data_IF_184239992947
#
_entry.id   IF_184239992947
#
_cell.length_a   1.000
_cell.length_b   1.000
_cell.length_c   1.000
_cell.angle_alpha   90.00
_cell.angle_beta   90.00
_cell.angle_gamma   90.00
#
_symmetry.space_group_name_H-M   'P 1'
#
loop_
_entity.id
_entity.type
_entity.pdbx_description
1 polymer ?
#
# COMPACT_ATOMS: atom_id res chain seq x y z
N UNK A 1 -76.38 47.81 56.96
CA UNK A 1 -75.48 46.62 57.61
C UNK A 1 -74.04 46.88 57.80
N UNK A 2 -73.26 47.63 58.87
CA UNK A 2 -71.87 47.25 58.75
C UNK A 2 -71.11 46.11 59.09
N UNK A 3 -69.99 45.78 58.53
CA UNK A 3 -68.59 46.61 59.04
C UNK A 3 -67.42 46.09 58.26
N UNK A 4 -66.59 46.50 57.56
CA UNK A 4 -65.08 46.08 58.06
C UNK A 4 -64.56 45.40 56.99
N UNK A 5 -63.03 45.48 56.45
CA UNK A 5 -61.54 45.71 57.08
C UNK A 5 -60.62 45.68 55.61
N UNK A 6 -59.63 46.76 55.77
CA UNK A 6 -58.25 46.40 56.02
C UNK A 6 -57.69 45.91 55.17
N UNK A 7 -56.59 46.77 55.08
CA UNK A 7 -54.79 46.85 54.77
C UNK A 7 -54.22 45.53 54.59
N UNK A 8 -53.17 45.41 53.76
CA UNK A 8 -51.83 44.77 53.80
C UNK A 8 -51.35 45.18 52.50
N UNK A 9 -50.47 45.37 52.59
CA UNK A 9 -49.63 46.25 51.45
C UNK A 9 -48.63 44.90 51.72
N UNK A 10 -47.52 44.07 50.81
CA UNK A 10 -46.81 43.21 51.15
C UNK A 10 -45.39 44.33 50.25
N UNK A 11 -44.69 44.48 50.68
CA UNK A 11 -43.25 44.74 50.41
C UNK A 11 -42.05 43.66 50.19
N UNK A 12 -41.49 43.28 48.99
CA UNK A 12 -41.25 42.45 48.78
C UNK A 12 -39.25 43.13 48.76
N UNK A 13 -38.76 42.67 49.67
CA UNK A 13 -37.17 43.06 49.58
C UNK A 13 -36.24 41.81 48.75
N UNK A 14 -35.72 42.22 47.56
CA UNK A 14 -34.99 41.55 46.46
C UNK A 14 -33.62 41.70 46.89
N UNK A 15 -33.29 40.75 47.49
CA UNK A 15 -31.85 40.03 48.02
C UNK A 15 -30.89 40.30 46.97
N UNK A 16 -30.13 41.14 46.62
CA UNK A 16 -28.96 41.14 45.68
C UNK A 16 -27.78 40.01 45.98
N UNK A 17 -27.75 39.28 45.60
CA UNK A 17 -26.29 38.04 46.08
C UNK A 17 -25.28 38.54 44.92
N UNK A 18 -23.94 38.84 45.06
CA UNK A 18 -22.79 38.77 44.13
C UNK A 18 -22.52 37.56 43.25
N UNK A 19 -23.24 37.02 42.39
CA UNK A 19 -22.72 36.40 41.82
C UNK A 19 -21.52 36.32 40.98
N UNK A 20 -20.05 35.70 42.13
CA UNK A 20 -18.59 35.04 41.15
C UNK A 20 -19.13 34.57 39.94
N UNK A 21 -19.16 35.53 38.55
CA UNK A 21 -18.81 34.28 37.81
C UNK A 21 -17.90 34.12 37.58
N UNK A 22 -17.56 32.75 38.33
CA UNK A 22 -16.55 31.81 37.75
C UNK A 22 -16.09 31.52 36.69
N UNK A 23 -15.30 31.95 35.48
CA UNK A 23 -14.98 31.70 33.82
C UNK A 23 -15.14 30.46 33.70
N UNK A 24 -16.71 30.21 32.72
CA UNK A 24 -16.59 28.97 32.94
C UNK A 24 -16.03 28.60 31.30
N UNK A 25 -15.18 29.17 30.72
CA UNK A 25 -13.69 28.61 30.11
C UNK A 25 -12.47 28.37 30.36
N UNK A 26 -11.50 27.41 30.48
CA UNK A 26 -10.25 27.42 30.63
C UNK A 26 -9.27 27.84 30.14
N UNK A 27 -8.74 28.92 29.66
CA UNK A 27 -7.85 29.78 28.74
C UNK A 27 -6.66 28.10 28.53
N UNK A 28 -6.41 27.05 29.13
CA UNK A 28 -5.68 26.17 28.37
C UNK A 28 -6.86 25.12 27.57
N UNK A 29 -5.75 26.13 26.42
CA UNK A 29 -5.30 25.24 24.93
C UNK A 29 -4.72 23.78 25.31
N UNK A 30 -6.06 22.77 25.20
CA UNK A 30 -5.31 21.40 25.27
C UNK A 30 -4.33 20.81 24.50
N UNK A 31 -3.27 20.85 25.46
CA UNK A 31 -2.47 20.29 24.39
C UNK A 31 -3.02 19.32 23.99
N UNK A 32 -2.28 18.97 22.10
CA UNK A 32 -3.22 18.32 21.46
C UNK A 32 -3.08 16.56 21.72
N UNK A 33 -4.62 16.28 21.67
CA UNK A 33 -5.05 14.89 21.55
C UNK A 33 -4.20 13.64 20.67
N UNK A 34 -4.02 14.18 19.94
CA UNK A 34 -2.71 13.21 18.67
C UNK A 34 -1.58 13.43 18.44
N UNK A 35 -1.07 15.11 18.75
CA UNK A 35 0.28 15.15 18.57
C UNK A 35 1.26 14.99 20.09
N UNK A 36 2.04 14.07 19.74
CA UNK A 36 2.58 13.52 20.92
C UNK A 36 3.75 13.70 21.21
N UNK A 37 4.07 13.94 22.18
CA UNK A 37 5.75 14.30 23.01
C UNK A 37 6.44 13.35 22.09
N UNK A 38 8.00 13.83 22.03
CA UNK A 38 8.84 13.55 21.26
C UNK A 38 9.19 12.34 22.10
N UNK A 39 9.65 11.27 21.33
CA UNK A 39 10.29 9.58 22.09
C UNK A 39 9.02 8.99 22.25
N UNK A 40 7.84 9.31 22.45
CA UNK A 40 6.55 8.46 22.53
C UNK A 40 6.72 6.84 21.96
N UNK A 41 6.07 6.15 22.05
CA UNK A 41 6.11 4.85 22.02
C UNK A 41 4.72 4.79 21.49
N UNK A 42 4.72 4.27 20.30
CA UNK A 42 3.51 4.23 20.01
C UNK A 42 3.21 2.72 19.46
N UNK A 43 2.05 1.73 20.06
CA UNK A 43 2.03 0.44 20.59
C UNK A 43 1.66 -0.17 18.87
N UNK A 44 2.10 -1.44 18.51
CA UNK A 44 1.83 -2.18 17.46
C UNK A 44 0.52 -2.71 16.97
N UNK A 45 -0.28 -2.44 15.84
CA UNK A 45 -0.99 -2.90 15.80
C UNK A 45 -1.72 -3.90 16.08
N UNK A 46 -1.03 -5.12 16.63
CA UNK A 46 -1.15 -6.69 17.32
C UNK A 46 -2.02 -5.78 18.22
N UNK A 47 -1.57 -5.12 19.11
CA UNK A 47 -2.35 -4.50 20.25
C UNK A 47 -3.73 -4.13 20.03
N UNK A 48 -4.03 -3.86 18.75
CA UNK A 48 -5.36 -3.63 17.94
C UNK A 48 -6.00 -4.44 17.38
N UNK A 49 -6.84 -5.68 18.52
CA UNK A 49 -7.34 -7.04 17.44
C UNK A 49 -8.13 -6.95 16.57
N UNK A 50 -8.97 -5.54 16.53
CA UNK A 50 -9.91 -5.84 15.37
C UNK A 50 -9.32 -5.31 13.83
N UNK A 51 -7.73 -4.18 13.72
CA UNK A 51 -7.49 -3.50 12.88
C UNK A 51 -6.55 -4.62 12.72
N UNK A 52 -5.86 -5.61 13.73
CA UNK A 52 -4.74 -6.50 12.76
C UNK A 52 -5.45 -7.64 12.36
N UNK A 53 -6.59 -8.16 12.66
CA UNK A 53 -7.51 -8.95 12.20
C UNK A 53 -8.21 -8.56 10.57
N UNK A 54 -8.41 -7.32 10.71
CA UNK A 54 -8.81 -6.49 9.09
C UNK A 54 -7.75 -6.67 8.40
N UNK A 55 -6.47 -6.50 8.74
CA UNK A 55 -5.27 -6.68 7.98
C UNK A 55 -5.23 -8.00 7.15
N UNK A 56 -5.19 -9.23 8.59
CA UNK A 56 -4.85 -9.81 7.85
C UNK A 56 -5.84 -11.10 6.74
N UNK A 57 -7.34 -10.16 7.34
CA UNK A 57 -8.21 -11.00 6.10
C UNK A 57 -8.17 -10.00 5.02
N UNK A 58 -7.14 -8.97 4.93
CA UNK A 58 -7.41 -8.24 3.62
C UNK A 58 -6.32 -8.08 2.64
N UNK A 59 -5.54 -8.82 3.47
CA UNK A 59 -3.89 -8.12 3.04
C UNK A 59 -3.59 -8.78 1.74
N UNK A 60 -4.37 -9.88 1.02
CA UNK A 60 -3.73 -10.66 0.31
C UNK A 60 -2.90 -11.45 0.29
N UNK A 61 -2.22 -11.67 1.47
CA UNK A 61 -1.26 -12.84 1.62
C UNK A 61 -1.13 -13.46 2.61
N UNK A 62 0.05 -14.65 2.82
CA UNK A 62 -0.06 -15.21 4.25
C UNK A 62 1.05 -15.03 4.79
N UNK A 63 1.65 -15.70 5.83
CA UNK A 63 2.44 -15.51 6.98
C UNK A 63 3.90 -15.48 6.13
N UNK A 64 3.83 -16.25 4.21
CA UNK A 64 4.84 -15.95 3.82
C UNK A 64 4.40 -15.57 2.32
N UNK A 65 4.72 -14.72 2.36
CA UNK A 65 4.98 -14.41 0.55
C UNK A 65 6.06 -14.78 -0.16
N UNK A 66 5.66 -15.66 -1.06
CA UNK A 66 6.59 -16.37 -1.59
C UNK A 66 7.29 -16.26 -2.89
N UNK A 67 8.03 -16.46 -3.18
CA UNK A 67 8.72 -16.00 -4.47
C UNK A 67 8.68 -16.36 -5.53
N UNK A 68 8.24 -16.34 -6.52
CA UNK A 68 7.61 -17.39 -7.58
C UNK A 68 8.45 -17.26 -8.68
N UNK A 69 8.59 -18.12 -9.45
CA UNK A 69 9.11 -18.02 -10.49
C UNK A 69 8.53 -17.83 -11.94
N UNK A 70 8.64 -17.05 -13.17
CA UNK A 70 8.36 -16.70 -14.17
C UNK A 70 9.22 -16.31 -15.07
N UNK A 71 8.90 -15.78 -16.30
CA UNK A 71 9.59 -15.27 -17.18
C UNK A 71 9.22 -13.74 -17.65
N UNK A 72 9.95 -12.79 -18.08
CA UNK A 72 10.35 -11.62 -18.65
C UNK A 72 11.20 -11.54 -19.59
N UNK A 73 11.01 -10.70 -20.90
CA UNK A 73 11.61 -10.22 -21.63
C UNK A 73 12.45 -11.62 -22.49
N UNK A 74 12.03 -12.64 -22.56
CA UNK A 74 12.76 -13.83 -22.81
C UNK A 74 14.08 -14.24 -21.49
N UNK A 75 14.03 -14.04 -20.72
CA UNK A 75 14.92 -14.85 -19.54
C UNK A 75 13.93 -15.04 -18.13
N UNK A 76 14.35 -15.91 -17.19
CA UNK A 76 13.75 -16.01 -15.91
C UNK A 76 13.63 -15.16 -15.39
N UNK A 77 12.48 -14.66 -14.74
CA UNK A 77 12.37 -13.25 -13.98
C UNK A 77 11.54 -14.40 -12.30
N UNK A 78 11.96 -13.31 -11.42
CA UNK A 78 10.96 -13.62 -9.76
C UNK A 78 9.92 -12.49 -9.92
N UNK A 79 8.94 -12.96 -8.87
CA UNK A 79 8.10 -12.38 -8.52
C UNK A 79 7.45 -12.72 -7.06
N UNK A 80 6.40 -11.37 -6.97
CA UNK A 80 5.55 -11.43 -5.86
C UNK A 80 3.58 -11.55 -6.07
N UNK A 81 3.16 -12.22 -5.89
CA UNK A 81 1.81 -12.26 -5.49
C UNK A 81 1.06 -11.59 -4.32
N UNK A 82 0.39 -10.31 -4.35
CA UNK A 82 0.05 -9.63 -3.57
C UNK A 82 -1.62 -9.66 -3.80
N UNK A 83 -2.10 -10.30 -4.52
CA UNK A 83 -3.61 -10.22 -4.97
C UNK A 83 -3.96 -9.10 -5.64
N UNK A 84 -5.33 -8.95 -6.04
CA UNK A 84 -5.73 -7.89 -6.82
C UNK A 84 -5.72 -6.63 -6.14
N UNK A 85 -5.58 -5.87 -6.71
CA UNK A 85 -5.39 -4.24 -6.65
C UNK A 85 -6.32 -3.49 -6.63
N UNK A 86 -6.78 -1.84 -6.44
CA UNK A 86 -7.31 -1.53 -7.56
C UNK A 86 -6.13 -0.48 -8.50
N UNK A 87 -6.74 -0.11 -9.82
CA UNK A 87 -5.44 0.99 -10.20
C UNK A 87 -5.98 2.35 -9.86
N UNK A 88 -5.47 2.57 -8.50
CA UNK A 88 -6.19 3.93 -7.84
C UNK A 88 -4.94 4.21 -6.66
N UNK A 89 -4.86 5.43 -6.14
CA UNK A 89 -3.29 5.88 -5.39
C UNK A 89 -4.00 6.15 -3.84
N UNK A 90 -3.58 6.09 -2.57
CA UNK A 90 -4.32 6.56 -1.73
C UNK A 90 -2.83 7.32 -0.58
N UNK A 91 -3.28 8.76 -0.38
CA UNK A 91 -2.18 9.76 0.39
C UNK A 91 -1.44 8.97 1.34
N UNK A 92 -0.04 9.13 1.40
CA UNK A 92 1.17 8.41 2.15
C UNK A 92 1.74 9.98 2.73
N UNK A 93 1.98 10.85 4.06
CA UNK A 93 2.25 11.13 4.52
C UNK A 93 3.66 11.04 4.97
N UNK A 94 5.03 11.66 4.65
CA UNK A 94 6.42 11.80 5.22
C UNK A 94 6.53 13.17 5.72
N UNK A 95 7.08 12.72 6.98
CA UNK A 95 7.27 14.29 7.94
C UNK A 95 9.26 14.50 7.67
N UNK A 96 9.11 16.12 6.61
CA UNK A 96 10.47 16.10 6.44
C UNK A 96 10.94 17.68 7.01
N UNK A 97 12.21 17.83 6.75
CA UNK A 97 12.78 19.11 6.59
C UNK A 97 13.26 19.71 5.69
N UNK A 98 13.38 20.96 5.71
CA UNK A 98 14.08 21.67 4.35
C UNK A 98 15.73 21.25 4.52
N UNK A 99 16.16 20.76 3.25
CA UNK A 99 17.24 20.51 2.73
C UNK A 99 17.68 20.78 1.45
N UNK A 100 18.89 21.60 1.03
CA UNK A 100 18.99 22.07 -0.25
C UNK A 100 20.25 20.32 -0.82
N UNK A 101 19.41 20.33 -2.10
CA UNK A 101 19.51 18.56 -2.48
C UNK A 101 19.08 17.30 -1.74
N UNK A 102 18.36 17.68 -0.88
CA UNK A 102 17.81 16.43 -0.16
C UNK A 102 17.16 15.51 -1.24
N UNK A 103 16.73 13.96 -0.78
CA UNK A 103 16.29 13.42 -1.39
C UNK A 103 14.59 13.34 -1.84
N UNK A 104 13.80 14.27 -1.40
CA UNK A 104 12.52 14.29 -1.33
C UNK A 104 11.98 15.86 -1.98
N UNK A 105 11.39 16.18 -3.19
CA UNK A 105 11.35 16.83 -4.10
C UNK A 105 9.89 17.45 -4.40
N UNK A 106 9.68 18.50 -3.95
CA UNK A 106 7.88 18.54 -4.20
C UNK A 106 7.62 19.20 -5.43
N UNK A 107 6.75 19.43 -5.78
CA UNK A 107 6.26 19.79 -7.12
C UNK A 107 6.89 21.06 -7.55
N UNK A 108 7.13 22.31 -6.59
CA UNK A 108 7.61 23.33 -6.52
C UNK A 108 9.18 23.56 -6.97
N UNK A 109 9.55 22.59 -6.80
CA UNK A 109 11.39 22.57 -6.90
C UNK A 109 12.09 22.04 -5.44
N UNK A 110 11.26 22.85 -4.72
CA UNK A 110 12.24 22.61 -3.18
C UNK A 110 11.78 21.20 -2.56
N UNK A 111 13.56 21.12 -2.32
CA UNK A 111 13.97 20.09 -1.41
C UNK A 111 14.15 19.65 -0.15
N UNK A 112 13.89 18.03 0.61
CA UNK A 112 13.50 18.00 1.83
C UNK A 112 13.97 16.56 2.11
N UNK A 113 14.78 16.67 3.21
CA UNK A 113 15.13 15.20 3.88
C UNK A 113 14.08 14.87 5.16
N UNK A 114 13.62 13.55 4.68
CA UNK A 114 13.28 12.85 5.94
C UNK A 114 13.93 12.90 7.57
N UNK A 115 13.03 13.71 8.09
CA UNK A 115 12.90 13.98 9.63
C UNK A 115 13.72 12.33 10.22
N UNK A 116 14.80 12.57 10.71
CA UNK A 116 15.21 11.24 11.00
C UNK A 116 14.82 10.45 12.67
N UNK A 117 14.02 9.15 12.20
CA UNK A 117 13.53 8.54 12.67
C UNK A 117 11.59 8.70 12.83
N UNK A 118 11.56 9.24 12.17
CA UNK A 118 9.84 9.72 11.39
C UNK A 118 9.73 8.48 10.65
N UNK A 119 8.22 8.17 10.95
CA UNK A 119 7.72 6.90 9.88
C UNK A 119 6.69 7.67 8.82
N UNK A 120 6.44 6.89 8.09
CA UNK A 120 5.24 7.59 7.00
C UNK A 120 4.20 7.47 7.78
N UNK A 121 3.01 8.02 7.39
CA UNK A 121 1.82 7.90 7.85
C UNK A 121 0.34 7.65 6.99
N UNK A 122 0.09 6.82 6.92
CA UNK A 122 -1.24 6.91 6.35
C UNK A 122 -2.73 7.06 6.78
N UNK A 123 -3.41 6.62 6.45
CA UNK A 123 -5.08 6.79 6.78
C UNK A 123 -5.77 5.54 6.21
N UNK A 124 -5.42 4.54 5.61
CA UNK A 124 -6.23 3.53 5.38
C UNK A 124 -4.88 2.43 5.55
N UNK A 125 -6.20 0.85 5.74
CA UNK A 125 -5.38 -0.16 5.65
C UNK A 125 -6.02 -1.28 4.84
N UNK A 126 -5.70 -2.38 4.65
CA UNK A 126 -6.40 -3.35 3.85
C UNK A 126 -7.90 -3.87 4.40
N UNK A 127 -8.90 -4.08 3.85
CA UNK A 127 -10.09 -3.70 4.39
C UNK A 127 -10.72 -2.70 4.17
N UNK A 128 -10.29 -1.37 4.33
CA UNK A 128 -10.35 -0.21 4.42
C UNK A 128 -11.19 0.16 2.38
N UNK A 129 -12.01 0.62 2.20
CA UNK A 129 -12.78 1.03 1.00
C UNK A 129 -11.75 1.93 0.37
N UNK A 130 -11.53 2.90 0.67
CA UNK A 130 -10.40 3.50 -0.26
C UNK A 130 -8.93 3.31 0.20
N UNK A 131 -8.70 1.83 0.81
CA UNK A 131 -7.24 1.22 0.78
C UNK A 131 -6.61 1.21 -0.56
N UNK A 132 -5.57 1.15 -1.35
CA UNK A 132 -4.59 1.14 -2.16
C UNK A 132 -3.45 0.52 -1.78
N UNK A 133 -2.41 -0.66 -1.93
CA UNK A 133 -1.12 -0.20 -1.88
C UNK A 133 -0.15 0.50 -2.70
N UNK A 134 -0.94 1.37 -3.64
CA UNK A 134 -0.02 2.46 -4.05
C UNK A 134 -0.42 3.66 -3.86
N UNK A 135 0.63 4.11 -3.24
CA UNK A 135 0.69 5.27 -2.16
C UNK A 135 1.03 6.83 -3.07
N UNK A 136 -0.14 8.02 -3.06
CA UNK A 136 0.52 9.13 -3.56
C UNK A 136 1.58 9.93 -2.41
N UNK A 137 2.95 10.38 -2.55
CA UNK A 137 3.46 11.11 -1.25
C UNK A 137 3.28 12.04 -1.63
N UNK A 138 2.94 12.94 0.43
CA UNK A 138 2.46 14.27 0.25
C UNK A 138 3.77 14.47 1.42
N UNK A 139 4.23 15.30 1.27
CA UNK A 139 5.41 16.30 2.51
C UNK A 139 5.26 16.88 3.54
N UNK A 140 5.08 17.05 4.88
CA UNK A 140 4.27 17.47 6.12
C UNK A 140 5.99 18.21 6.40
N UNK A 141 6.09 19.41 6.14
CA UNK A 141 7.33 20.13 5.95
C UNK A 141 7.15 20.41 7.76
N UNK A 142 8.20 20.35 8.40
CA UNK A 142 8.24 20.79 9.77
C UNK A 142 8.66 22.49 9.82
N UNK A 143 8.23 23.31 11.35
CA UNK A 143 8.34 24.85 11.24
C UNK A 143 10.00 24.49 11.92
N UNK A 144 9.81 25.80 12.65
CA UNK A 144 11.21 25.78 13.82
C UNK A 144 10.53 25.63 14.74
N UNK A 145 8.98 25.23 15.23
CA UNK A 145 8.62 25.30 16.05
C UNK A 145 8.01 24.10 16.49
N UNK A 146 8.65 23.24 15.69
CA UNK A 146 8.75 21.11 15.72
C UNK A 146 10.21 21.04 16.13
N UNK A 147 9.82 20.67 17.81
CA UNK A 147 10.81 19.66 19.11
C UNK A 147 10.92 18.18 18.96
N UNK A 148 10.79 17.56 17.41
CA UNK A 148 10.63 16.33 17.38
C UNK A 148 9.28 15.33 17.80
N UNK A 149 8.00 16.24 17.83
CA UNK A 149 7.03 15.42 18.16
C UNK A 149 6.60 14.24 17.18
N UNK A 150 5.79 13.34 17.64
CA UNK A 150 4.93 11.97 17.00
C UNK A 150 3.86 12.47 16.51
N UNK A 151 3.86 12.21 15.24
CA UNK A 151 2.22 12.69 14.26
C UNK A 151 2.24 10.99 13.86
N UNK A 152 1.53 10.14 14.92
CA UNK A 152 1.05 8.57 14.11
C UNK A 152 -0.52 8.59 13.72
N UNK A 153 -0.79 9.35 13.41
CA UNK A 153 -2.27 9.69 12.37
C UNK A 153 -2.83 10.86 11.39
N UNK A 154 -3.18 10.80 10.73
CA UNK A 154 -3.63 11.89 10.06
C UNK A 154 -4.57 13.20 10.67
N UNK A 155 -5.34 12.50 11.97
CA UNK A 155 -5.65 13.89 12.97
C UNK A 155 -4.48 14.30 13.29
N UNK A 156 -3.41 13.77 13.88
CA UNK A 156 -1.99 14.41 14.31
C UNK A 156 -1.59 14.94 13.38
N UNK A 157 -1.60 15.29 12.36
CA UNK A 157 -1.29 15.93 10.81
C UNK A 157 -1.95 16.98 11.12
N UNK A 158 -3.34 16.83 10.82
CA UNK A 158 -3.28 18.15 10.66
C UNK A 158 -3.94 19.00 12.39
N UNK A 159 -4.17 18.10 13.64
CA UNK A 159 -3.56 19.14 14.61
C UNK A 159 -2.32 20.20 14.66
N UNK A 160 -0.79 18.71 14.62
CA UNK A 160 0.30 19.55 14.06
C UNK A 160 0.32 20.82 13.29
N UNK A 161 -0.46 21.40 12.16
CA UNK A 161 -1.02 22.16 11.30
C UNK A 161 -1.91 23.75 12.22
N UNK A 162 -2.00 23.07 13.05
CA UNK A 162 -3.21 24.10 13.87
C UNK A 162 -2.49 24.75 14.42
N UNK A 163 -1.43 23.71 15.46
CA UNK A 163 -0.59 24.49 16.33
C UNK A 163 0.61 25.22 15.60
N UNK A 164 1.20 25.00 14.06
CA UNK A 164 1.85 25.86 13.85
C UNK A 164 2.97 24.72 13.59
N UNK A 165 3.72 23.47 13.72
CA UNK A 165 4.53 22.64 13.65
C UNK A 165 4.76 22.30 12.64
N UNK A 166 3.74 22.23 12.10
CA UNK A 166 4.01 21.88 10.58
C UNK A 166 3.13 22.71 9.59
N UNK A 167 3.73 22.70 8.25
CA UNK A 167 2.86 23.36 7.29
C UNK A 167 1.91 22.14 6.38
N UNK A 168 1.23 23.27 5.46
CA UNK A 168 0.14 22.50 4.67
C UNK A 168 1.18 21.50 3.69
N UNK A 169 0.34 19.89 4.11
CA UNK A 169 1.14 19.46 3.07
C UNK A 169 1.56 19.29 1.67
N UNK A 170 2.77 18.95 0.81
CA UNK A 170 3.05 19.23 -0.30
C UNK A 170 2.98 18.07 -0.97
N UNK A 171 2.51 18.14 -2.07
CA UNK A 171 2.56 17.10 -3.10
C UNK A 171 3.49 16.63 -3.76
N UNK A 172 3.84 15.60 -4.26
CA UNK A 172 5.27 15.01 -4.96
C UNK A 172 4.83 14.44 -5.75
N UNK A 173 5.66 14.11 -7.42
CA UNK A 173 5.31 13.37 -8.41
C UNK A 173 5.93 12.21 -8.06
N UNK A 174 5.57 11.80 -6.83
CA UNK A 174 6.04 10.14 -6.94
C UNK A 174 4.89 9.35 -6.05
N UNK A 175 5.05 8.21 -6.56
CA UNK A 175 3.56 7.14 -6.43
C UNK A 175 4.65 5.80 -5.86
N UNK A 176 4.53 5.41 -4.83
CA UNK A 176 5.26 4.01 -4.07
C UNK A 176 4.05 2.36 -3.96
N UNK A 177 4.51 1.87 -4.26
CA UNK A 177 3.82 0.20 -4.18
C UNK A 177 4.48 -0.34 -2.53
N UNK A 178 3.56 0.23 -1.54
CA UNK A 178 3.73 -0.49 -0.52
C UNK A 178 2.61 -0.95 0.18
N UNK A 179 2.27 -2.27 -0.12
CA UNK A 179 0.90 -3.07 0.39
C UNK A 179 1.87 -3.28 2.14
N UNK A 180 1.06 -2.72 2.67
CA UNK A 180 0.46 -2.92 4.28
C UNK A 180 -0.14 -4.62 4.39
N UNK A 181 0.59 -5.58 5.49
CA UNK A 181 0.45 -6.46 5.57
C UNK A 181 0.67 -7.14 7.20
N UNK A 182 0.06 -8.24 7.26
CA UNK A 182 -0.12 -8.60 9.15
C UNK A 182 1.34 -8.44 9.27
N UNK A 183 1.98 -8.26 10.69
CA UNK A 183 2.96 -8.44 11.16
C UNK A 183 3.57 -9.35 11.30
N UNK A 184 3.14 -10.42 11.29
CA UNK A 184 3.51 -11.60 10.83
C UNK A 184 4.26 -12.25 9.66
N UNK A 185 3.99 -11.29 8.58
CA UNK A 185 4.19 -11.48 7.17
C UNK A 185 5.58 -11.43 7.52
N UNK A 186 6.10 -12.24 5.97
CA UNK A 186 7.40 -12.58 5.73
C UNK A 186 7.82 -12.55 4.27
N UNK A 187 8.46 -11.78 3.83
CA UNK A 187 8.86 -11.76 2.38
C UNK A 187 10.17 -12.67 2.06
N UNK A 188 9.85 -13.27 0.98
CA UNK A 188 10.77 -14.16 0.25
C UNK A 188 11.19 -13.20 -0.84
N UNK A 189 12.91 -13.42 -0.62
CA UNK A 189 14.38 -13.05 -1.41
C UNK A 189 15.25 -13.93 -1.93
N UNK A 190 16.11 -13.71 -3.24
CA UNK A 190 17.09 -14.35 -3.45
C UNK A 190 18.39 -13.38 -2.39
N UNK A 191 18.60 -14.37 -1.55
CA UNK A 191 19.98 -13.53 -0.90
C UNK A 191 20.95 -14.34 -1.38
N UNK A 192 22.59 -14.14 -1.19
CA UNK A 192 23.70 -14.54 -1.79
C UNK A 192 23.83 -16.27 -1.39
N UNK A 193 23.04 -16.63 -0.21
CA UNK A 193 22.91 -18.14 -0.33
C UNK A 193 21.73 -18.50 -0.38
N UNK A 194 20.64 -18.71 -1.71
CA UNK A 194 19.61 -18.68 -1.68
C UNK A 194 18.48 -17.93 -1.33
N UNK A 195 17.36 -18.79 -0.87
CA UNK A 195 16.51 -17.68 -0.33
C UNK A 195 16.20 -17.38 0.64
N UNK A 196 15.97 -16.15 1.19
CA UNK A 196 15.80 -15.60 2.47
C UNK A 196 14.82 -14.97 3.06
N UNK A 197 14.30 -14.35 4.16
CA UNK A 197 13.30 -13.63 4.34
C UNK A 197 13.00 -12.76 4.84
N UNK A 198 12.82 -11.16 4.36
CA UNK A 198 12.68 -10.25 5.24
C UNK A 198 11.47 -9.72 5.72
N UNK A 199 11.76 -9.17 6.78
CA UNK A 199 10.95 -8.41 7.68
C UNK A 199 10.29 -7.24 6.90
N UNK A 200 8.96 -6.66 7.47
CA UNK A 200 8.12 -5.74 6.93
C UNK A 200 8.65 -4.10 7.57
N UNK A 201 9.09 -3.50 6.65
CA UNK A 201 8.88 -1.47 7.64
C UNK A 201 7.80 -1.42 8.59
N UNK A 202 7.98 0.10 9.04
CA UNK A 202 7.22 0.20 9.58
C UNK A 202 6.54 1.36 9.54
N UNK A 203 4.99 2.04 9.53
CA UNK A 203 4.68 3.24 9.59
C UNK A 203 3.27 3.56 10.41
N UNK A 204 2.59 4.16 10.21
CA UNK A 204 1.92 4.61 11.40
C UNK A 204 0.32 5.18 10.69
N UNK A 205 -0.82 4.35 11.71
CA UNK A 205 -2.24 4.25 10.81
C UNK A 205 -2.57 4.21 12.53
N UNK A 206 -4.01 5.56 12.87
CA UNK A 206 -4.43 5.82 13.43
C UNK A 206 -4.02 5.60 15.23
N UNK A 207 -2.73 5.61 15.13
CA UNK A 207 -2.08 6.14 16.48
C UNK A 207 -1.44 4.84 16.88
N UNK A 208 -1.16 3.60 15.85
CA UNK A 208 -0.61 2.27 15.67
C UNK A 208 0.57 2.03 15.24
N UNK A 209 1.43 1.42 15.09
CA UNK A 209 2.16 0.60 13.95
C UNK A 209 1.68 -0.37 12.82
N UNK A 210 1.41 0.16 12.14
CA UNK A 210 1.51 -0.89 10.75
C UNK A 210 2.63 -1.68 10.09
N UNK A 211 2.64 -2.36 9.67
CA UNK A 211 3.50 -3.38 8.50
C UNK A 211 3.25 -3.24 7.11
N UNK A 212 4.71 -3.29 6.66
CA UNK A 212 4.26 -2.60 5.35
C UNK A 212 5.16 -3.21 4.32
N UNK A 213 5.79 -3.91 3.20
CA UNK A 213 6.59 -4.19 2.03
C UNK A 213 7.17 -2.77 1.33
N UNK A 214 8.04 -2.60 0.68
CA UNK A 214 8.23 -1.25 -0.31
C UNK A 214 9.21 -2.12 -1.62
N UNK A 215 8.57 -2.20 -2.77
CA UNK A 215 8.92 -2.79 -4.40
C UNK A 215 9.33 -1.40 -5.21
N UNK A 216 8.94 -0.33 -5.07
CA UNK A 216 9.40 0.85 -6.08
C UNK A 216 8.66 2.22 -6.27
N UNK A 217 9.75 3.02 -6.87
CA UNK A 217 8.62 4.47 -6.97
C UNK A 217 8.72 4.60 -8.92
N UNK A 218 6.89 5.45 -8.89
CA UNK A 218 7.03 5.63 -9.87
C UNK A 218 6.55 6.72 -9.76
N UNK A 219 7.22 7.46 -11.11
CA UNK A 219 6.03 8.94 -11.43
C UNK A 219 4.87 8.98 -11.51
N UNK A 220 3.77 10.31 -10.76
CA UNK A 220 2.79 10.27 -10.68
C UNK A 220 2.08 10.03 -12.10
N UNK A 221 2.87 11.06 -13.48
CA UNK A 221 2.52 11.10 -15.09
C UNK A 221 2.17 9.88 -15.46
N UNK A 222 2.75 8.51 -14.92
CA UNK A 222 3.04 7.40 -15.49
C UNK A 222 1.88 6.42 -14.88
N UNK A 223 1.17 6.57 -13.20
CA UNK A 223 0.82 5.76 -13.08
C UNK A 223 -0.66 5.68 -13.63
N UNK A 224 -1.30 6.85 -14.40
CA UNK A 224 -2.58 6.55 -15.07
C UNK A 224 -2.22 6.00 -15.93
N UNK A 225 -1.30 5.38 -16.10
CA UNK A 225 -0.55 4.30 -17.64
C UNK A 225 -1.40 3.12 -17.09
N UNK A 226 -2.03 2.81 -18.58
CA UNK A 226 -2.21 1.51 -18.94
C UNK A 226 -1.42 -0.10 -18.33
N UNK A 227 -1.67 -0.69 -17.16
CA UNK A 227 -0.22 -1.89 -16.24
C UNK A 227 -0.32 -2.78 -17.55
N UNK A 228 1.17 -3.07 -17.37
CA UNK A 228 1.65 -4.04 -18.64
C UNK A 228 0.90 -5.52 -18.05
N UNK A 229 1.12 -6.16 -18.92
CA UNK A 229 0.36 -7.77 -19.47
C UNK A 229 1.42 -8.55 -18.60
N UNK A 230 0.39 -9.54 -17.71
CA UNK A 230 1.42 -10.33 -17.27
C UNK A 230 -0.04 -11.69 -17.83
N UNK A 231 0.83 -12.73 -18.54
CA UNK A 231 0.30 -14.11 -19.46
C UNK A 231 0.22 -15.14 -18.65
N UNK A 232 -0.61 -15.60 -17.82
CA UNK A 232 -1.05 -16.94 -17.34
C UNK A 232 -1.14 -18.25 -17.92
N UNK A 233 -0.38 -18.81 -18.46
CA UNK A 233 -0.44 -19.77 -19.80
C UNK A 233 -0.98 -21.37 -18.65
N UNK A 234 -2.13 -21.91 -19.25
CA UNK A 234 -2.89 -23.09 -19.70
C UNK A 234 -2.59 -24.22 -20.39
N UNK A 235 -2.77 -25.50 -20.19
CA UNK A 235 -2.30 -26.17 -21.27
C UNK A 235 -3.73 -26.76 -22.26
N UNK A 236 -3.93 -26.27 -23.62
CA UNK A 236 -5.05 -27.37 -23.32
C UNK A 236 -5.75 -28.30 -22.78
N UNK A 237 -6.82 -28.08 -22.56
CA UNK A 237 -7.91 -29.10 -21.45
C UNK A 237 -7.73 -28.41 -20.21
N UNK A 238 -7.45 -27.10 -20.00
CA UNK A 238 -7.13 -26.58 -18.93
C UNK A 238 -6.71 -26.15 -17.70
N UNK A 239 -5.62 -27.14 -17.54
CA UNK A 239 -4.07 -27.40 -16.55
C UNK A 239 -3.96 -26.26 -16.58
N UNK A 240 -3.37 -25.57 -15.68
CA UNK A 240 -2.56 -24.48 -15.53
C UNK A 240 -1.15 -24.99 -15.42
N UNK A 241 -0.40 -23.97 -15.88
CA UNK A 241 1.23 -24.49 -15.70
C UNK A 241 2.14 -23.39 -14.70
N UNK A 242 0.87 -23.64 -13.34
CA UNK A 242 1.75 -23.13 -12.51
C UNK A 242 1.32 -24.15 -11.01
N UNK A 243 2.51 -24.21 -10.73
CA UNK A 243 2.56 -25.17 -9.50
C UNK A 243 1.44 -24.47 -8.10
N UNK A 244 1.86 -23.29 -7.81
CA UNK A 244 1.05 -22.86 -6.90
C UNK A 244 -0.89 -23.04 -7.32
N UNK A 245 -1.20 -22.81 -8.54
CA UNK A 245 -2.50 -23.33 -9.09
C UNK A 245 -3.23 -24.34 -9.08
N UNK A 246 -2.18 -25.44 -9.21
CA UNK A 246 -2.45 -26.89 -9.03
C UNK A 246 -2.63 -27.32 -8.07
N UNK A 247 -1.43 -26.96 -7.05
CA UNK A 247 -0.63 -27.63 -5.91
C UNK A 247 -0.24 -28.62 -5.96
N UNK A 248 0.61 -29.14 -7.05
CA UNK A 248 1.51 -30.20 -7.49
C UNK A 248 3.00 -29.46 -7.55
N UNK A 249 4.22 -29.95 -7.15
CA UNK A 249 5.26 -30.18 -7.13
C UNK A 249 5.42 -30.47 -8.73
N UNK A 250 5.55 -29.85 -9.51
CA UNK A 250 5.53 -30.03 -11.26
C UNK A 250 7.25 -30.62 -11.57
N UNK A 251 8.34 -29.51 -10.49
CA UNK A 251 9.51 -30.08 -11.03
C UNK A 251 10.50 -30.68 -10.29
N UNK A 252 9.75 -31.29 -9.25
CA UNK A 252 10.22 -32.13 -7.73
C UNK A 252 11.19 -31.64 -7.27
N UNK A 253 11.37 -30.29 -6.95
CA UNK A 253 12.09 -29.82 -6.47
C UNK A 253 11.84 -29.21 -4.81
N UNK A 254 10.71 -29.59 -4.63
CA UNK A 254 9.91 -29.74 -3.14
C UNK A 254 9.45 -28.49 -2.66
N UNK A 255 9.57 -27.31 -3.77
CA UNK A 255 8.30 -26.40 -3.48
C UNK A 255 7.15 -26.57 -4.21
N UNK A 256 6.67 -25.34 -4.01
CA UNK A 256 4.98 -25.23 -4.86
C UNK A 256 5.31 -23.75 -5.34
N UNK A 257 6.55 -23.00 -6.22
CA UNK A 257 6.67 -21.84 -6.72
C UNK A 257 7.00 -21.49 -7.73
N UNK A 258 6.64 -22.83 -8.66
CA UNK A 258 7.04 -22.32 -9.81
C UNK A 258 5.95 -22.44 -11.01
N UNK A 259 6.11 -21.23 -11.71
CA UNK A 259 5.41 -21.16 -12.89
C UNK A 259 6.23 -20.70 -14.22
N UNK A 260 4.87 -21.10 -15.22
CA UNK A 260 5.10 -20.65 -16.69
C UNK A 260 4.81 -18.78 -16.91
N UNK A 261 4.12 -17.97 -16.13
CA UNK A 261 3.49 -16.56 -15.91
C UNK A 261 4.77 -15.96 -16.72
N UNK A 262 4.34 -15.24 -17.34
CA UNK A 262 4.96 -14.44 -19.11
C UNK A 262 4.92 -12.76 -18.41
N UNK A 263 5.82 -12.27 -18.15
CA UNK A 263 5.83 -10.49 -18.16
C UNK A 263 6.09 -9.86 -19.32
N UNK A 264 4.96 -9.19 -19.92
CA UNK A 264 5.52 -8.16 -20.43
C UNK A 264 6.14 -7.13 -20.34
N UNK A 265 6.57 -6.96 -19.29
CA UNK A 265 7.57 -6.27 -18.77
C UNK A 265 8.97 -6.45 -17.84
N UNK A 266 9.24 -5.09 -17.32
CA UNK A 266 11.16 -5.82 -16.62
C UNK A 266 10.34 -5.03 -15.25
N UNK A 267 11.14 -5.14 -13.93
CA UNK A 267 10.99 -4.33 -12.90
C UNK A 267 11.64 -3.25 -13.29
N UNK A 268 12.84 -2.85 -14.07
CA UNK A 268 13.16 -1.85 -15.12
C UNK A 268 12.72 -0.96 -15.85
N UNK A 269 11.44 -1.68 -16.62
CA UNK A 269 10.82 -1.16 -17.37
C UNK A 269 10.05 0.27 -17.01
N UNK A 270 10.22 1.60 -17.34
CA UNK A 270 9.52 2.93 -17.48
C UNK A 270 8.05 2.49 -17.07
N UNK A 271 7.73 2.85 -16.15
CA UNK A 271 6.28 2.88 -15.54
C UNK A 271 5.62 1.88 -14.80
N UNK A 272 6.77 0.45 -14.41
CA UNK A 272 6.24 -0.19 -14.74
C UNK A 272 6.07 -0.43 -12.56
N UNK A 273 4.92 -0.15 -12.17
CA UNK A 273 4.24 0.21 -10.78
C UNK A 273 4.67 -1.69 -10.00
N UNK A 274 5.07 -2.93 -10.64
CA UNK A 274 4.00 -3.47 -10.02
C UNK A 274 2.44 -3.74 -10.36
N UNK A 275 2.10 -3.05 -11.16
CA UNK A 275 0.52 -3.58 -11.65
C UNK A 275 0.75 -4.50 -12.72
N UNK A 276 0.03 -5.29 -12.53
CA UNK A 276 -0.17 -5.48 -13.83
C UNK A 276 -2.15 -6.47 -14.38
N UNK A 277 -2.21 -6.33 -15.92
CA UNK A 277 -3.25 -7.31 -16.25
C UNK A 277 -3.09 -8.41 -16.56
N UNK A 278 -3.80 -9.26 -16.26
CA UNK A 278 -3.82 -10.71 -16.02
C UNK A 278 -4.88 -11.25 -17.42
N UNK A 279 -4.03 -11.89 -18.24
CA UNK A 279 -4.66 -12.73 -19.42
C UNK A 279 -4.63 -13.81 -19.21
N UNK A 280 -4.99 -14.70 -19.44
CA UNK A 280 -5.14 -16.47 -19.10
C UNK A 280 -5.12 -16.49 -20.77
N UNK A 281 -3.86 -17.64 -21.03
CA UNK A 281 -3.36 -17.63 -22.26
C UNK A 281 -3.04 -19.50 -22.54
N UNK A 282 -3.99 -20.05 -23.58
CA UNK A 282 -4.40 -21.63 -23.58
C UNK A 282 -3.52 -21.95 -24.61
N UNK A 283 -2.77 -22.65 -24.13
CA UNK A 283 -1.36 -23.08 -25.23
C UNK A 283 -1.45 -24.64 -25.64
N UNK A 284 -0.80 -24.78 -26.82
CA UNK A 284 -1.28 -26.48 -27.19
C UNK A 284 -0.86 -27.68 -26.29
N UNK A 285 -1.36 -28.31 -26.29
CA UNK A 285 -1.07 -29.84 -25.37
C UNK A 285 0.71 -30.17 -25.62
N UNK A 286 1.34 -29.72 -26.31
CA UNK A 286 2.58 -30.00 -26.87
C UNK A 286 3.32 -29.30 -26.14
N UNK A 287 3.42 -27.95 -26.04
CA UNK A 287 3.86 -27.09 -24.90
C UNK A 287 4.90 -27.82 -24.33
N UNK A 288 6.01 -27.44 -24.11
CA UNK A 288 6.94 -27.62 -23.50
C UNK A 288 7.59 -26.66 -22.52
N UNK A 289 6.90 -26.85 -20.87
CA UNK A 289 6.71 -25.99 -19.90
C UNK A 289 7.19 -27.11 -18.72
N UNK A 290 7.37 -26.05 -17.38
CA UNK A 290 7.85 -26.78 -16.51
C UNK A 290 7.16 -27.88 -15.87
N UNK A 291 6.58 -28.70 -15.98
CA UNK A 291 6.19 -30.08 -15.80
C UNK A 291 6.61 -31.08 -17.04
N UNK A 292 6.65 -30.04 -18.13
CA UNK A 292 7.68 -31.25 -19.34
C UNK A 292 9.16 -31.17 -19.09
N UNK A 293 9.54 -30.53 -18.69
CA UNK A 293 11.87 -30.42 -18.45
C UNK A 293 11.59 -30.67 -17.17
N UNK A 294 10.86 -30.33 -16.12
CA UNK A 294 10.50 -30.72 -15.09
C UNK A 294 12.00 -29.18 -14.52
N UNK A 295 11.84 -28.20 -15.10
CA UNK A 295 12.94 -26.73 -14.95
C UNK A 295 12.23 -25.61 -15.14
N UNK A 296 12.27 -24.70 -13.91
CA UNK A 296 11.99 -23.32 -14.05
C UNK A 296 12.26 -22.35 -15.14
N UNK A 297 13.48 -22.83 -15.37
CA UNK A 297 13.78 -22.02 -16.26
C UNK A 297 13.83 -22.21 -17.71
N UNK A 298 12.98 -23.56 -17.79
CA UNK A 298 12.93 -23.79 -19.64
C UNK A 298 11.41 -23.92 -19.90
N UNK A 299 11.16 -23.09 -21.02
CA UNK A 299 9.32 -22.91 -21.23
C UNK A 299 9.84 -22.77 -22.76
N UNK A 300 8.82 -22.98 -23.45
CA UNK A 300 8.88 -22.60 -25.40
C UNK A 300 8.35 -21.11 -24.94
N UNK A 301 7.73 -20.37 -24.20
CA UNK A 301 7.64 -19.11 -24.62
C UNK A 301 8.16 -18.67 -22.85
N UNK A 302 8.66 -17.68 -23.33
CA UNK A 302 9.72 -16.89 -22.00
C UNK A 302 9.45 -15.37 -22.58
N UNK A 303 8.46 -14.87 -23.32
CA UNK A 303 9.26 -13.64 -23.95
C UNK A 303 7.67 -13.15 -24.56
N UNK A 304 7.13 -12.16 -23.96
CA UNK A 304 5.08 -11.96 -24.24
C UNK A 304 5.19 -11.62 -25.95
N UNK A 305 6.41 -10.83 -26.78
CA UNK A 305 6.08 -10.82 -27.96
C UNK A 305 5.81 -12.16 -29.08
N UNK A 306 6.62 -13.34 -28.20
CA UNK A 306 6.04 -14.52 -29.19
C UNK A 306 4.50 -15.04 -28.80
N UNK A 307 4.09 -14.35 -28.34
CA UNK A 307 2.34 -15.01 -27.88
C UNK A 307 1.19 -14.07 -28.46
N UNK A 308 1.99 -13.19 -29.15
CA UNK A 308 0.91 -12.11 -29.99
C UNK A 308 1.62 -11.33 -30.92
N UNK A 309 1.28 -11.60 -32.18
CA UNK A 309 2.10 -10.83 -33.15
C UNK A 309 2.35 -9.35 -33.58
N UNK A 310 1.07 -8.20 -32.64
CA UNK A 310 0.55 -6.96 -32.80
C UNK A 310 0.25 -6.42 -31.55
N UNK A 311 1.21 -7.16 -30.40
CA UNK A 311 1.40 -6.38 -29.08
C UNK A 311 -0.04 -6.15 -28.31
N UNK A 312 -1.06 -6.03 -28.56
CA UNK A 312 -1.84 -5.80 -27.92
C UNK A 312 -3.15 -6.25 -27.51
N UNK A 313 -3.42 -7.20 -26.75
CA UNK A 313 -4.96 -7.51 -26.47
C UNK A 313 -6.03 -7.62 -27.22
N UNK A 314 -6.07 -8.38 -27.83
CA UNK A 314 -7.26 -8.40 -29.03
C UNK A 314 -6.89 -8.45 -30.55
N UNK A 315 -5.39 -8.58 -30.62
CA UNK A 315 -5.31 -8.98 -32.36
C UNK A 315 -5.18 -10.43 -32.38
N UNK A 316 -4.18 -10.54 -33.67
CA UNK A 316 -4.02 -12.08 -34.07
C UNK A 316 -2.82 -12.09 -32.92
N UNK A 317 -3.15 -13.32 -32.21
CA UNK A 317 -2.07 -14.48 -31.55
C UNK A 317 -1.62 -15.20 -32.74
N UNK A 318 -0.21 -15.80 -31.84
CA UNK A 318 0.37 -16.56 -33.06
C UNK A 318 -0.29 -17.87 -32.70
N UNK A 319 -1.48 -18.45 -33.95
CA UNK A 319 -1.57 -19.73 -33.36
C UNK A 319 -0.80 -20.44 -33.56
N UNK A 320 0.35 -20.56 -33.89
CA UNK A 320 1.15 -21.58 -33.83
C UNK A 320 1.52 -22.02 -32.21
N UNK A 321 1.47 -20.80 -31.20
CA UNK A 321 1.77 -20.69 -29.67
C UNK A 321 0.93 -20.58 -28.77
N UNK A 322 -0.42 -19.75 -29.45
CA UNK A 322 -1.52 -19.90 -28.69
C UNK A 322 -3.16 -20.23 -29.37
N UNK A 323 -3.49 -20.84 -28.27
CA UNK A 323 -5.20 -21.50 -28.91
C UNK A 323 -5.98 -20.47 -28.88
N UNK A 324 -6.31 -19.65 -27.31
CA UNK A 324 -7.03 -19.04 -26.91
C UNK A 324 -6.54 -18.11 -25.86
N UNK A 325 -7.14 -16.73 -25.74
CA UNK A 325 -6.53 -15.86 -25.15
C UNK A 325 -7.97 -15.10 -24.34
N UNK A 326 -7.93 -14.66 -22.68
CA UNK A 326 -8.79 -14.63 -22.19
C UNK A 326 -8.48 -13.55 -21.18
N UNK A 327 -8.88 -12.11 -21.75
CA UNK A 327 -8.60 -10.98 -20.87
C UNK A 327 -9.01 -10.96 -19.47
N UNK A 328 -8.54 -10.67 -18.36
CA UNK A 328 -9.14 -10.46 -17.14
C UNK A 328 -9.86 -8.63 -16.86
N UNK A 329 -10.69 -8.53 -17.87
CA UNK A 329 -10.72 -7.17 -18.25
C UNK A 329 -10.90 -6.01 -16.71
N UNK A 330 -11.86 -6.61 -16.27
CA UNK A 330 -12.27 -6.20 -14.32
C UNK A 330 -10.85 -6.65 -13.24
N UNK A 331 -10.00 -7.19 -13.47
CA UNK A 331 -8.56 -7.40 -12.33
C UNK A 331 -7.53 -7.06 -12.59
N UNK A 332 -6.79 -5.97 -11.89
CA UNK A 332 -5.33 -5.89 -11.88
C UNK A 332 -4.83 -6.43 -10.56
N UNK A 333 -3.63 -6.78 -10.71
CA UNK A 333 -3.25 -7.32 -9.90
C UNK A 333 -1.92 -6.87 -9.18
N UNK A 334 -1.18 -6.85 -8.25
CA UNK A 334 -0.09 -6.30 -7.84
C UNK A 334 0.84 -7.66 -7.93
N UNK A 335 1.79 -7.37 -8.97
CA UNK A 335 2.71 -8.63 -8.78
C UNK A 335 4.08 -7.96 -9.04
N UNK A 336 4.63 -7.21 -7.91
CA UNK A 336 6.10 -6.96 -7.66
C UNK A 336 6.88 -7.93 -8.78
N UNK A 337 7.77 -7.84 -9.55
CA UNK A 337 8.82 -8.42 -9.98
C UNK A 337 9.95 -8.11 -9.13
N UNK A 338 10.48 -8.81 -8.38
CA UNK A 338 11.91 -8.93 -8.32
C UNK A 338 13.23 -8.21 -8.77
N UNK A 339 13.91 -7.04 -8.65
CA UNK A 339 14.89 -6.83 -9.49
C UNK A 339 16.32 -7.37 -8.80
#
# INVERSE_FOLDING_TARGET
MRPAAALAALVATALAAPACLDPLVSDEVAVGAHVLPAGSVIPPVSDAPEIARQIAENDGVGEVVPLLSGFAKGAPARFWDFGPAPNAVAPIYVVVAPAEGGEYVAADGSTYDKVLGSKSIVGTVPGDPAYSPFWQVFLVVVTDAWDGEVLASIDAIEEAQQLGLVKAPLRTFDVINCPIVSSTARLEQLGSGGVTQKKPSTGYYEGYLVDYFFFDHVPVDRFDDDPPLAFVLRREGGEPLSEPARGVDMTGDGDLRDTNDVFAATASSSGYTGLVRVVDVVVPADYASIDTSQDETVADVMHAATLFRFGAIGGDYDSATVVAAYPRADVVMNWPLAA
#
